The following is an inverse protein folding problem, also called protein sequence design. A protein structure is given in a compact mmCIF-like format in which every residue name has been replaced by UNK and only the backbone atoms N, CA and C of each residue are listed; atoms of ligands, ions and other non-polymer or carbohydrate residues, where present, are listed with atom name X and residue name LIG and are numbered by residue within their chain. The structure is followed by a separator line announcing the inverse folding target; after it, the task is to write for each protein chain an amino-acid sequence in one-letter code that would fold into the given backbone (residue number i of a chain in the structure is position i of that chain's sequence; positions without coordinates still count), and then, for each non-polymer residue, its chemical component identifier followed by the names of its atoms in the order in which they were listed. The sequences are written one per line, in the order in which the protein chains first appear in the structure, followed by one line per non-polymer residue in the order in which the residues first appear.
data_IF_085088362393
#
_entry.id   IF_085088362393
#
_cell.length_a   1.000
_cell.length_b   1.000
_cell.length_c   1.000
_cell.angle_alpha   90.00
_cell.angle_beta   90.00
_cell.angle_gamma   90.00
#
_symmetry.space_group_name_H-M   'P 1'
#
loop_
_entity.id
_entity.type
_entity.pdbx_description
1 polymer ?
#
# COMPACT_ATOMS: atom_id res chain seq x y z
N UNK A 1 7.43 20.18 -13.91
CA UNK A 1 7.32 19.18 -12.79
C UNK A 1 6.82 20.18 -11.65
N UNK A 2 5.19 19.65 -10.90
CA UNK A 2 4.62 19.53 -10.02
C UNK A 2 5.31 19.07 -8.64
N UNK A 3 5.26 20.54 -7.85
CA UNK A 3 6.20 20.37 -6.62
C UNK A 3 5.70 19.10 -5.72
N UNK A 4 5.95 18.02 -5.72
CA UNK A 4 5.39 16.89 -4.80
C UNK A 4 6.53 16.78 -3.16
N UNK A 5 7.74 17.50 -3.62
CA UNK A 5 8.78 17.92 -2.48
C UNK A 5 7.42 18.91 -1.53
N UNK A 6 7.41 20.32 -1.82
CA UNK A 6 6.41 20.75 -0.78
C UNK A 6 4.85 20.16 -0.63
N UNK A 7 4.15 19.72 -1.11
CA UNK A 7 2.73 18.75 -0.91
C UNK A 7 3.71 17.57 0.00
N UNK A 8 4.72 16.94 0.11
CA UNK A 8 4.92 15.93 0.94
C UNK A 8 5.24 16.80 2.18
N UNK A 9 6.07 17.72 2.05
CA UNK A 9 6.34 18.89 3.65
C UNK A 9 5.32 19.03 4.27
N UNK A 10 4.29 19.47 3.71
CA UNK A 10 3.08 19.79 4.07
C UNK A 10 2.14 18.67 4.56
N UNK A 11 2.24 17.58 4.06
CA UNK A 11 1.91 16.37 4.74
C UNK A 11 2.60 15.80 5.86
N UNK A 12 3.84 16.21 6.03
CA UNK A 12 4.70 15.65 7.09
C UNK A 12 4.80 16.67 8.37
N UNK A 13 4.03 18.00 7.87
CA UNK A 13 4.17 18.80 9.08
C UNK A 13 2.77 18.37 9.58
N UNK A 14 1.97 18.00 9.00
CA UNK A 14 0.08 17.70 9.75
C UNK A 14 0.92 16.48 10.26
N UNK A 15 1.31 15.53 9.69
CA UNK A 15 1.30 14.54 10.31
C UNK A 15 2.19 14.46 11.82
N UNK A 16 3.14 15.36 12.16
CA UNK A 16 4.17 15.47 13.02
C UNK A 16 3.13 16.45 14.28
N UNK A 17 1.85 17.04 13.87
CA UNK A 17 1.06 17.90 14.44
C UNK A 17 0.33 16.86 15.16
N UNK A 18 -0.10 15.98 14.72
CA UNK A 18 -1.42 14.94 14.98
C UNK A 18 -0.75 13.70 15.70
N UNK A 19 1.13 13.51 15.62
CA UNK A 19 1.27 12.48 16.71
C UNK A 19 1.39 13.37 18.03
N UNK A 20 1.49 14.71 18.00
CA UNK A 20 2.13 15.64 18.75
C UNK A 20 0.33 15.29 19.79
N UNK A 21 -0.35 15.90 18.94
CA UNK A 21 -1.38 15.70 19.55
C UNK A 21 -2.50 14.58 20.41
N UNK A 22 -1.76 13.54 20.11
CA UNK A 22 -2.30 12.21 20.36
C UNK A 22 -1.19 11.74 20.76
N UNK A 23 0.04 11.91 21.00
CA UNK A 23 1.06 11.72 22.20
C UNK A 23 0.48 12.21 23.58
N UNK A 24 -0.34 13.69 23.40
CA UNK A 24 -0.31 14.31 24.70
C UNK A 24 -1.61 14.01 25.37
N UNK A 25 -2.72 13.63 24.62
CA UNK A 25 -3.73 12.48 24.75
C UNK A 25 -3.33 11.01 25.39
N UNK A 26 -2.71 10.50 24.93
CA UNK A 26 -2.11 9.01 25.77
C UNK A 26 -1.53 9.28 26.85
N UNK A 27 -0.67 10.45 27.31
CA UNK A 27 0.14 10.42 28.36
C UNK A 27 -0.73 11.22 29.45
N UNK A 28 -1.22 12.58 28.78
CA UNK A 28 -2.57 12.36 29.57
C UNK A 28 -3.63 11.47 30.49
N UNK A 29 -3.97 10.19 29.80
CA UNK A 29 -4.21 9.29 30.66
C UNK A 29 -3.25 8.28 31.43
N UNK A 30 -1.84 8.47 30.90
CA UNK A 30 -1.29 7.67 32.04
C UNK A 30 -0.07 7.54 31.36
N UNK A 31 1.13 7.90 31.79
CA UNK A 31 2.48 8.45 31.98
C UNK A 31 3.24 6.29 30.78
N UNK A 32 2.57 5.77 31.70
CA UNK A 32 3.08 3.99 30.92
C UNK A 32 2.59 3.92 29.24
N UNK A 33 1.71 5.16 28.78
CA UNK A 33 1.31 5.03 27.43
C UNK A 33 2.47 5.43 26.41
N UNK A 34 4.15 5.95 27.29
CA UNK A 34 4.73 6.49 26.19
C UNK A 34 5.09 5.62 25.35
N UNK A 35 5.58 4.66 25.26
CA UNK A 35 5.89 3.34 24.24
C UNK A 35 4.81 3.29 23.24
N UNK A 36 3.59 3.75 23.42
CA UNK A 36 2.68 3.41 22.32
C UNK A 36 2.98 4.78 21.44
N UNK A 37 3.16 5.55 22.05
CA UNK A 37 3.10 7.27 21.32
C UNK A 37 4.22 7.32 20.76
N UNK A 38 5.21 6.80 21.17
CA UNK A 38 6.32 6.65 20.59
C UNK A 38 6.17 5.65 19.15
N UNK A 39 5.82 4.43 19.01
CA UNK A 39 5.79 3.61 17.99
C UNK A 39 4.78 4.45 16.80
N UNK A 40 3.48 5.17 17.50
CA UNK A 40 2.96 5.63 16.71
C UNK A 40 3.23 6.69 15.92
N UNK A 41 4.07 7.73 16.55
CA UNK A 41 5.04 8.32 15.84
C UNK A 41 6.22 8.09 14.77
N UNK A 42 6.91 6.89 15.50
CA UNK A 42 7.71 6.36 14.56
C UNK A 42 6.50 5.57 12.88
N UNK A 43 5.83 5.42 13.35
CA UNK A 43 4.91 4.44 12.08
C UNK A 43 4.98 5.71 11.25
N UNK A 44 4.59 6.96 11.59
CA UNK A 44 3.96 8.04 10.85
C UNK A 44 5.52 8.81 10.08
N UNK A 45 6.55 8.81 10.30
CA UNK A 45 7.79 9.57 10.61
C UNK A 45 8.48 9.33 9.01
N UNK A 46 8.15 8.07 8.33
CA UNK A 46 8.60 7.78 6.78
C UNK A 46 7.37 7.42 5.72
N UNK A 47 7.88 7.68 4.46
CA UNK A 47 7.00 7.37 3.71
C UNK A 47 7.17 8.38 2.50
N UNK A 48 6.51 7.62 1.36
CA UNK A 48 6.24 8.65 -0.11
C UNK A 48 4.83 9.70 -0.30
N UNK A 49 3.82 9.37 1.02
CA UNK A 49 2.91 9.99 1.07
C UNK A 49 1.83 10.14 -0.41
N UNK A 50 2.01 8.91 -0.80
CA UNK A 50 1.44 8.57 -2.40
C UNK A 50 0.24 8.37 -2.00
N UNK A 51 -0.83 7.68 -0.90
CA UNK A 51 -2.20 7.95 -0.41
C UNK A 51 -2.84 9.23 -0.59
N UNK A 52 -2.05 9.86 0.41
CA UNK A 52 -2.34 11.47 0.54
C UNK A 52 -2.00 12.74 -0.62
N UNK A 53 -1.20 11.80 -1.61
CA UNK A 53 -1.32 12.67 -3.10
C UNK A 53 -2.87 12.12 -4.21
N UNK A 54 -3.08 11.19 -3.87
CA UNK A 54 -4.02 11.23 -4.70
C UNK A 54 -5.33 11.28 -4.27
N UNK A 55 -5.75 11.44 -3.17
CA UNK A 55 -6.78 11.60 -2.42
C UNK A 55 -6.78 13.84 -3.03
N UNK A 56 -5.61 13.75 -2.36
CA UNK A 56 -5.49 15.38 -2.89
C UNK A 56 -6.07 15.73 -4.45
N UNK A 57 -5.08 15.16 -5.23
CA UNK A 57 -5.16 15.51 -6.32
C UNK A 57 -7.04 15.03 -6.88
N UNK A 58 -7.27 14.28 -6.36
CA UNK A 58 -8.83 13.49 -6.71
C UNK A 58 -10.17 14.85 -6.53
N UNK A 59 -9.66 15.67 -5.29
CA UNK A 59 -9.97 16.87 -4.90
C UNK A 59 -9.51 17.85 -5.97
N UNK A 60 -8.12 18.22 -6.06
CA UNK A 60 -8.07 19.29 -7.19
C UNK A 60 -8.50 18.92 -8.68
N UNK A 61 -8.78 17.80 -8.85
CA UNK A 61 -9.64 17.15 -10.10
C UNK A 61 -10.50 17.71 -10.32
N UNK A 62 -11.86 18.09 -9.72
CA UNK A 62 -12.81 18.68 -9.07
C UNK A 62 -12.84 20.13 -9.77
N UNK A 63 -11.58 20.76 -9.72
CA UNK A 63 -11.31 22.19 -9.98
C UNK A 63 -11.52 23.44 -8.47
N UNK A 64 -11.28 22.11 -7.53
CA UNK A 64 -11.77 23.28 -5.94
C UNK A 64 -10.18 23.62 -6.00
N UNK A 65 -10.25 24.72 -4.86
CA UNK A 65 -9.06 24.95 -4.81
C UNK A 65 -7.99 24.15 -3.39
N UNK A 66 -7.16 24.70 -3.45
CA UNK A 66 -6.45 24.06 -2.28
C UNK A 66 -6.30 24.73 -0.97
N UNK A 67 -6.74 23.99 -0.17
CA UNK A 67 -6.84 24.57 1.70
C UNK A 67 -6.65 23.37 2.45
N UNK A 68 -6.38 23.95 3.79
CA UNK A 68 -6.20 23.13 4.99
C UNK A 68 -6.61 21.82 5.31
N UNK A 69 -7.85 22.29 5.06
CA UNK A 69 -9.13 21.10 5.03
C UNK A 69 -8.33 19.58 4.37
N UNK A 70 -8.37 19.94 2.76
CA UNK A 70 -8.10 18.82 1.92
C UNK A 70 -6.73 17.99 2.53
N UNK A 71 -5.69 19.04 2.68
CA UNK A 71 -4.68 18.46 3.26
C UNK A 71 -4.61 17.62 4.81
N UNK A 72 -5.52 18.37 5.35
CA UNK A 72 -5.86 17.37 6.68
C UNK A 72 -6.66 15.69 6.05
N UNK A 73 -7.35 15.90 5.43
CA UNK A 73 -8.39 14.84 4.91
C UNK A 73 -7.31 13.90 4.47
N UNK A 74 -5.78 14.52 3.08
CA UNK A 74 -5.00 13.71 2.68
C UNK A 74 -4.11 13.27 3.85
N UNK A 75 -4.06 13.39 4.79
CA UNK A 75 -3.01 13.28 6.32
C UNK A 75 -3.83 11.95 6.55
N UNK A 76 -5.23 11.73 6.46
CA UNK A 76 -5.87 10.66 7.34
C UNK A 76 -5.60 9.41 6.51
N UNK A 77 -5.24 9.18 5.37
CA UNK A 77 -4.95 8.36 4.30
C UNK A 77 -3.10 7.22 4.99
N UNK A 78 -2.55 8.28 5.56
CA UNK A 78 -1.15 7.89 5.48
C UNK A 78 -1.19 7.37 7.39
N UNK A 79 -2.46 7.74 7.71
CA UNK A 79 -2.97 7.00 9.65
C UNK A 79 -2.98 5.69 9.01
N UNK A 80 -4.62 5.52 7.98
CA UNK A 80 -5.05 4.41 7.51
C UNK A 80 -3.68 3.32 7.14
N UNK A 81 -2.82 3.86 6.52
CA UNK A 81 -1.42 3.34 5.44
C UNK A 81 -0.72 3.13 6.82
N UNK A 82 -0.57 3.75 7.60
CA UNK A 82 0.01 2.83 8.74
C UNK A 82 0.20 1.77 9.72
N UNK A 83 -1.73 2.16 9.86
CA UNK A 83 -2.12 1.25 10.44
C UNK A 83 -2.35 -0.31 9.72
N UNK A 84 -2.08 -0.32 8.23
CA UNK A 84 -2.81 -1.35 7.74
C UNK A 84 -1.23 -2.27 7.53
N UNK A 85 0.26 -1.06 7.55
CA UNK A 85 1.31 -1.93 7.84
C UNK A 85 1.52 -2.03 9.05
N UNK A 86 1.32 -1.70 9.90
CA UNK A 86 1.33 -2.51 11.30
C UNK A 86 0.76 -3.73 11.68
N UNK A 87 -0.18 -4.08 11.09
CA UNK A 87 -1.26 -4.97 11.07
C UNK A 87 -0.45 -6.22 9.96
N UNK A 88 0.09 -5.67 8.89
CA UNK A 88 0.96 -7.09 7.33
C UNK A 88 1.99 -6.98 8.18
N UNK A 89 2.82 -6.41 9.14
CA UNK A 89 4.15 -6.73 9.73
C UNK A 89 3.60 -7.89 10.85
N UNK A 90 3.17 -7.66 11.38
CA UNK A 90 2.09 -8.72 12.31
C UNK A 90 1.89 -9.98 11.69
N UNK A 91 1.06 -10.05 10.57
CA UNK A 91 0.59 -10.90 9.95
C UNK A 91 1.72 -11.91 9.05
N UNK A 92 2.75 -11.06 8.46
CA UNK A 92 3.80 -11.28 7.90
C UNK A 92 5.15 -11.71 8.86
N UNK A 93 5.02 -11.60 10.17
CA UNK A 93 6.56 -11.60 10.99
C UNK A 93 7.50 -11.28 10.27
N UNK A 94 7.03 -9.75 9.85
CA UNK A 94 8.08 -9.02 9.23
C UNK A 94 8.92 -7.96 10.37
N UNK A 95 10.29 -8.00 10.37
CA UNK A 95 10.65 -7.34 11.36
C UNK A 95 11.44 -6.13 11.22
N UNK A 96 11.65 -5.50 9.95
CA UNK A 96 11.75 -4.93 9.43
C UNK A 96 11.17 -4.40 8.20
N UNK A 97 11.18 -2.56 8.42
CA UNK A 97 10.12 -1.87 7.43
C UNK A 97 10.85 -0.67 7.30
N UNK A 98 11.17 -0.12 6.14
CA UNK A 98 11.78 1.09 6.04
C UNK A 98 13.30 1.32 6.33
N UNK A 99 13.86 0.14 6.88
CA UNK A 99 15.48 0.09 7.51
C UNK A 99 15.00 0.39 9.64
N UNK A 100 13.95 0.56 9.70
CA UNK A 100 13.98 0.55 10.92
C UNK A 100 13.30 -0.69 11.50
N UNK A 101 12.95 -1.20 12.46
CA UNK A 101 12.14 -2.26 13.26
C UNK A 101 10.84 -1.98 13.23
N UNK A 102 9.86 -3.04 12.84
CA UNK A 102 8.53 -2.65 13.12
C UNK A 102 8.08 -2.51 14.38
N UNK A 103 6.63 -2.53 14.38
CA UNK A 103 6.29 -2.20 15.94
C UNK A 103 6.23 -3.07 17.08
N UNK A 104 6.17 -4.58 16.20
CA UNK A 104 5.91 -5.71 17.21
C UNK A 104 7.36 -6.00 17.51
N UNK A 105 8.94 -5.97 16.50
CA UNK A 105 9.74 -6.27 16.98
C UNK A 105 10.43 -5.71 17.48
N UNK A 106 9.93 -4.22 17.61
CA UNK A 106 10.45 -3.42 18.39
C UNK A 106 9.96 -3.05 19.99
N UNK A 107 8.76 -3.63 20.40
CA UNK A 107 8.35 -4.17 21.53
C UNK A 107 8.94 -5.26 22.11
N UNK A 108 9.13 -6.19 20.91
CA UNK A 108 9.74 -7.61 21.57
C UNK A 108 11.22 -7.31 21.92
N UNK A 109 11.62 -6.55 21.43
CA UNK A 109 13.18 -5.99 21.88
C UNK A 109 13.25 -5.38 23.18
N UNK A 110 12.21 -4.86 23.51
CA UNK A 110 11.63 -4.00 24.78
C UNK A 110 11.27 -5.12 25.76
N UNK A 111 11.01 -6.66 25.93
CA UNK A 111 10.96 -7.44 26.72
C UNK A 111 9.02 -7.61 26.70
N UNK A 112 8.44 -6.86 25.90
CA UNK A 112 6.92 -6.48 25.65
C UNK A 112 6.19 -7.92 25.18
N UNK A 113 4.85 -8.23 25.37
CA UNK A 113 3.72 -8.63 24.27
C UNK A 113 3.60 -7.95 23.47
N UNK A 114 4.58 -8.49 22.39
CA UNK A 114 4.78 -7.58 21.25
C UNK A 114 3.85 -7.54 20.04
N UNK A 115 2.97 -8.90 19.88
CA UNK A 115 1.55 -8.87 18.82
C UNK A 115 0.73 -7.99 19.53
N UNK A 116 0.31 -8.33 20.87
CA UNK A 116 -0.98 -7.32 21.13
C UNK A 116 -0.61 -6.64 21.48
N UNK A 117 0.80 -6.05 21.38
CA UNK A 117 0.73 -4.56 21.53
C UNK A 117 0.84 -3.89 20.23
N UNK A 118 1.14 -4.47 19.32
CA UNK A 118 1.25 -3.67 17.85
C UNK A 118 -0.20 -3.66 17.32
N UNK A 119 -1.06 -4.85 17.59
CA UNK A 119 -2.37 -4.83 16.90
C UNK A 119 -3.39 -3.75 17.83
N UNK A 120 -2.83 -3.46 19.00
CA UNK A 120 -3.51 -2.56 19.29
C UNK A 120 -2.83 -0.94 18.89
N UNK A 121 -1.47 -0.68 18.97
CA UNK A 121 -1.72 0.62 17.64
C UNK A 121 -2.13 0.63 16.76
N UNK A 122 -1.99 -0.57 15.67
CA UNK A 122 -3.01 -0.60 14.60
C UNK A 122 -4.43 -0.19 14.31
N UNK A 123 -4.90 -0.70 15.61
CA UNK A 123 -6.26 -0.56 15.92
C UNK A 123 -6.59 1.44 16.28
N UNK A 124 -5.41 1.46 16.92
CA UNK A 124 -5.54 2.91 17.39
C UNK A 124 -5.48 3.79 16.40
N UNK A 125 -4.87 3.45 15.12
CA UNK A 125 -4.46 4.34 14.49
C UNK A 125 -5.62 4.26 13.35
N UNK A 126 -5.84 3.05 13.14
CA UNK A 126 -7.20 3.14 12.35
C UNK A 126 -8.55 3.71 12.80
N UNK A 127 -8.77 3.89 13.94
CA UNK A 127 -9.77 4.67 14.68
C UNK A 127 -9.11 6.65 14.46
N UNK A 128 -8.19 6.43 15.00
CA UNK A 128 -7.95 7.88 14.88
C UNK A 128 -7.83 8.52 13.15
N UNK A 129 -7.23 7.73 12.39
CA UNK A 129 -7.79 8.51 10.65
C UNK A 129 -8.89 8.32 10.47
N UNK A 130 -9.90 8.19 11.15
CA UNK A 130 -11.00 8.08 11.20
C UNK A 130 -11.76 9.46 11.85
N UNK A 131 -11.59 9.61 12.61
CA UNK A 131 -11.29 10.75 13.49
C UNK A 131 -10.57 12.32 12.92
N UNK A 132 -9.50 12.18 12.23
CA UNK A 132 -9.05 13.03 11.11
C UNK A 132 -9.42 13.56 9.89
N UNK A 133 -10.16 12.43 9.41
CA UNK A 133 -10.73 12.04 8.17
C UNK A 133 -12.20 13.47 8.60
N UNK A 134 -13.07 13.15 9.38
CA UNK A 134 -13.93 13.89 10.00
C UNK A 134 -14.54 15.14 10.61
N UNK A 135 -12.72 15.50 11.16
CA UNK A 135 -12.62 16.31 11.96
C UNK A 135 -11.72 17.14 10.98
N UNK A 136 -11.09 16.91 9.63
CA UNK A 136 -10.35 18.08 8.68
C UNK A 136 -11.17 19.17 8.78
N UNK A 137 -12.05 19.61 8.97
CA UNK A 137 -12.20 21.38 8.82
C UNK A 137 -13.25 21.62 7.33
N UNK A 138 -13.53 20.71 6.54
CA UNK A 138 -13.87 20.76 5.83
C UNK A 138 -15.95 20.72 5.83
N UNK A 139 -16.58 21.45 4.88
CA UNK A 139 -17.97 21.19 5.20
C UNK A 139 -18.31 20.24 5.57
N UNK A 140 -19.47 19.90 6.54
CA UNK A 140 -19.99 18.69 6.74
C UNK A 140 -20.99 18.10 5.96
N UNK A 141 -21.14 18.95 5.18
CA UNK A 141 -22.40 18.44 3.97
C UNK A 141 -21.77 17.63 2.61
N UNK A 142 -20.13 17.88 2.27
CA UNK A 142 -18.98 17.19 1.85
C UNK A 142 -18.65 16.11 2.46
N UNK A 143 -18.24 16.40 3.62
CA UNK A 143 -17.74 15.08 4.50
C UNK A 143 -18.73 13.74 4.49
N UNK A 144 -20.08 14.15 5.11
CA UNK A 144 -21.35 13.18 4.65
C UNK A 144 -21.47 12.37 3.54
N UNK A 145 -21.42 12.96 2.44
CA UNK A 145 -21.30 11.98 1.22
C UNK A 145 -19.70 10.93 0.84
N UNK A 146 -18.71 10.97 1.61
CA UNK A 146 -17.79 10.82 2.33
C UNK A 146 -17.88 9.52 2.43
N UNK A 147 -18.23 9.08 3.78
CA UNK A 147 -18.52 8.16 4.91
C UNK A 147 -18.83 6.86 4.32
N UNK A 148 -19.66 6.77 3.53
CA UNK A 148 -20.25 4.74 2.72
C UNK A 148 -18.58 4.84 2.22
N UNK A 149 -17.93 6.01 1.04
CA UNK A 149 -16.53 5.47 0.68
C UNK A 149 -15.33 5.06 1.49
N UNK A 150 -15.20 5.95 2.44
CA UNK A 150 -14.42 5.75 3.72
C UNK A 150 -14.73 4.23 4.05
N UNK A 151 -16.08 3.91 4.59
CA UNK A 151 -16.08 2.97 4.80
C UNK A 151 -15.99 1.39 3.82
N UNK A 152 -16.11 1.93 2.84
CA UNK A 152 -16.04 0.68 1.42
C UNK A 152 -14.17 0.41 1.68
N UNK A 153 -13.23 1.58 1.39
CA UNK A 153 -11.94 1.52 1.87
C UNK A 153 -11.35 0.71 2.67
N UNK A 154 -12.30 0.92 3.70
CA UNK A 154 -11.59 -0.26 4.52
C UNK A 154 -11.83 -1.46 4.51
N UNK A 155 -12.68 -1.79 4.39
CA UNK A 155 -13.83 -3.23 4.36
C UNK A 155 -12.89 -4.09 3.06
N UNK A 156 -12.83 -3.00 1.26
CA UNK A 156 -12.11 -3.87 0.46
C UNK A 156 -10.63 -4.26 0.77
N UNK A 157 -9.75 -3.13 1.74
CA UNK A 157 -8.28 -3.64 1.84
C UNK A 157 -8.60 -4.37 3.03
N UNK A 158 -9.05 -4.36 4.09
CA UNK A 158 -9.09 -5.62 4.78
C UNK A 158 -9.94 -7.16 3.99
N UNK A 159 -10.52 -7.04 3.15
CA UNK A 159 -10.80 -8.32 2.66
C UNK A 159 -9.69 -8.25 1.74
N UNK A 160 -8.92 -7.64 0.95
CA UNK A 160 -7.73 -8.12 0.45
C UNK A 160 -6.61 -8.92 1.39
N UNK A 161 -6.68 -8.42 2.14
CA UNK A 161 -5.90 -9.04 3.01
C UNK A 161 -5.82 -10.38 3.38
N UNK A 162 -7.28 -10.84 3.80
CA UNK A 162 -7.92 -11.43 4.39
C UNK A 162 -7.74 -12.44 2.97
N UNK A 163 -8.14 -12.17 2.07
CA UNK A 163 -8.22 -13.40 0.71
C UNK A 163 -6.21 -13.63 0.48
N UNK A 164 -5.52 -12.69 0.69
CA UNK A 164 -4.18 -13.25 1.36
C UNK A 164 -3.36 -14.18 1.60
N UNK A 165 -3.75 -14.20 3.06
CA UNK A 165 -3.92 -14.88 4.08
C UNK A 165 -4.26 -16.31 3.73
N UNK A 166 -5.97 -16.25 3.23
CA UNK A 166 -6.11 -17.24 3.19
C UNK A 166 -5.20 -18.48 1.89
N UNK A 167 -4.91 -17.42 0.71
CA UNK A 167 -4.58 -18.40 -0.26
C UNK A 167 -3.01 -18.60 -0.19
N UNK A 168 -2.39 -17.75 0.72
CA UNK A 168 -1.36 -18.29 1.33
C UNK A 168 -1.23 -20.14 1.70
N UNK A 169 -2.17 -20.03 2.89
CA UNK A 169 -2.52 -20.99 3.26
C UNK A 169 -3.15 -22.07 2.55
N UNK A 170 -3.83 -21.84 1.72
CA UNK A 170 -4.76 -22.80 0.78
C UNK A 170 -3.31 -23.64 0.06
N UNK A 171 -1.87 -22.65 -0.29
CA UNK A 171 -0.95 -22.99 -1.32
C UNK A 171 -0.26 -24.57 -0.77
N UNK A 172 -0.55 -24.88 0.37
CA UNK A 172 -0.06 -26.37 0.93
C UNK A 172 -0.73 -27.19 -0.05
N UNK A 173 -1.92 -27.28 -0.83
CA UNK A 173 -3.02 -27.90 -1.46
C UNK A 173 -2.81 -27.80 -2.88
N UNK A 174 -3.00 -26.47 -2.93
CA UNK A 174 -2.90 -26.30 -4.45
C UNK A 174 -2.41 -25.35 -5.19
N UNK A 175 -1.45 -25.49 -6.31
CA UNK A 175 -0.64 -23.96 -7.23
C UNK A 175 -1.79 -22.82 -7.21
N UNK A 176 -0.95 -21.46 -7.09
CA UNK A 176 -0.96 -20.63 -6.98
C UNK A 176 -2.10 -20.20 -8.44
N UNK A 177 -2.80 -19.15 -8.59
CA UNK A 177 -3.36 -18.98 -9.82
C UNK A 177 -3.31 -17.45 -10.14
N UNK A 178 -3.01 -16.86 -11.46
CA UNK A 178 -2.54 -15.41 -11.95
C UNK A 178 -3.76 -14.50 -11.36
N UNK A 179 -4.86 -14.99 -11.80
CA UNK A 179 -6.01 -14.51 -11.50
C UNK A 179 -6.49 -14.14 -9.86
N UNK A 180 -5.95 -14.71 -9.07
CA UNK A 180 -6.68 -15.04 -7.57
C UNK A 180 -5.43 -13.73 -7.12
N UNK A 181 -3.74 -14.02 -7.50
CA UNK A 181 -3.04 -13.12 -6.89
C UNK A 181 -3.06 -11.30 -7.52
N UNK A 182 -3.94 -11.52 -8.54
CA UNK A 182 -4.31 -9.88 -9.54
C UNK A 182 -5.54 -9.46 -8.52
N UNK A 183 -6.42 -10.61 -7.69
CA UNK A 183 -7.69 -9.92 -7.47
C UNK A 183 -7.30 -9.88 -6.01
N UNK A 184 -6.04 -9.84 -5.21
CA UNK A 184 -5.35 -9.85 -3.96
C UNK A 184 -4.55 -8.30 -4.29
N UNK A 185 -4.04 -8.23 -5.28
CA UNK A 185 -3.36 -7.02 -6.22
C UNK A 185 -4.47 -6.04 -5.60
N UNK A 186 -5.69 -6.21 -6.55
CA UNK A 186 -6.73 -4.73 -6.61
C UNK A 186 -8.00 -4.51 -5.44
N UNK A 187 -7.59 -5.81 -4.57
CA UNK A 187 -8.28 -5.25 -3.09
C UNK A 187 -7.51 -4.85 -2.79
N UNK A 188 -5.75 -5.15 -1.84
CA UNK A 188 -4.95 -5.18 -0.78
C UNK A 188 -4.49 -3.72 -1.70
N UNK A 189 -4.23 -3.37 -2.72
CA UNK A 189 -3.64 -2.29 -3.14
C UNK A 189 -4.12 -1.28 -4.30
N UNK A 190 -4.67 -1.87 -5.23
CA UNK A 190 -5.10 -1.28 -6.06
C UNK A 190 -6.03 0.02 -5.78
N UNK A 191 -6.93 -0.87 -5.06
CA UNK A 191 -8.06 -0.09 -4.38
C UNK A 191 -7.81 1.04 -3.37
N UNK A 192 -7.00 0.53 -2.58
CA UNK A 192 -6.61 1.04 -1.38
C UNK A 192 -5.85 2.20 -1.68
N UNK A 193 -4.41 1.83 -2.11
CA UNK A 193 -3.46 3.07 -2.48
C UNK A 193 -3.87 4.54 -3.73
N UNK A 194 -4.77 3.88 -4.42
CA UNK A 194 -5.28 4.77 -5.71
C UNK A 194 -6.66 4.94 -6.67
N UNK A 195 -7.43 3.71 -6.11
CA UNK A 195 -8.91 4.45 -6.61
C UNK A 195 -9.28 5.25 -5.46
N UNK A 196 -9.38 4.47 -4.36
CA UNK A 196 -10.29 4.78 -3.61
C UNK A 196 -10.16 6.43 -2.72
N UNK A 197 -8.46 6.55 -2.35
CA UNK A 197 -8.24 8.20 -2.49
C UNK A 197 -8.68 9.04 -3.17
N UNK A 198 -8.53 8.36 -4.69
CA UNK A 198 -8.97 9.15 -5.62
C UNK A 198 -10.75 9.78 -5.86
N UNK A 199 -11.43 8.49 -5.45
CA UNK A 199 -12.60 8.69 -5.13
C UNK A 199 -13.00 9.31 -3.95
N UNK A 200 -12.33 9.38 -2.90
CA UNK A 200 -12.58 10.20 -1.97
C UNK A 200 -12.27 11.87 -1.87
N UNK A 201 -11.71 11.88 -2.48
CA UNK A 201 -10.81 13.68 -2.85
C UNK A 201 -11.67 14.04 -4.01
N UNK A 202 -12.05 13.29 -5.21
CA UNK A 202 -13.23 13.57 -6.25
C UNK A 202 -14.61 13.84 -5.52
N UNK A 203 -14.99 12.63 -4.62
CA UNK A 203 -16.36 12.41 -4.11
C UNK A 203 -16.39 14.12 -3.09
N UNK A 204 -15.45 14.48 -2.13
CA UNK A 204 -14.95 15.57 -1.86
C UNK A 204 -15.21 16.83 -2.23
N UNK A 205 -15.30 16.45 -3.49
CA UNK A 205 -15.07 18.36 -4.22
C UNK A 205 -16.40 18.29 -5.03
N UNK A 206 -17.14 17.37 -4.78
CA UNK A 206 -18.59 17.32 -5.82
C UNK A 206 -17.94 16.41 -6.97
N UNK A 207 -16.95 16.04 -7.48
CA UNK A 207 -16.99 15.34 -8.67
C UNK A 207 -18.11 14.42 -8.97
N UNK A 208 -17.94 14.89 -10.58
CA UNK A 208 -18.99 13.85 -12.14
C UNK A 208 -18.66 12.59 -11.50
N UNK A 209 -20.11 11.97 -12.01
CA UNK A 209 -19.89 10.54 -11.92
C UNK A 209 -18.35 10.00 -13.21
N UNK A 210 -18.52 11.09 -14.45
CA UNK A 210 -18.09 10.72 -15.33
C UNK A 210 -16.18 10.68 -14.81
N UNK A 211 -16.28 11.81 -13.96
CA UNK A 211 -15.06 11.95 -13.76
C UNK A 211 -14.71 10.60 -12.27
N UNK A 212 -15.46 10.11 -11.76
CA UNK A 212 -15.14 9.35 -10.40
C UNK A 212 -14.95 7.39 -11.38
N UNK A 213 -15.56 7.29 -12.61
CA UNK A 213 -15.68 6.36 -13.49
C UNK A 213 -14.16 6.24 -13.91
N UNK A 214 -13.90 7.35 -14.57
CA UNK A 214 -12.45 8.05 -15.28
C UNK A 214 -11.02 7.57 -14.13
N UNK A 215 -11.41 7.59 -12.56
CA UNK A 215 -10.71 7.70 -11.46
C UNK A 215 -10.45 6.13 -11.23
N UNK A 216 -11.71 5.38 -11.56
CA UNK A 216 -11.13 3.74 -11.23
C UNK A 216 -10.92 3.33 -12.80
N UNK A 217 -11.17 4.00 -14.11
CA UNK A 217 -10.37 3.32 -15.40
C UNK A 217 -8.87 3.82 -15.18
N UNK A 218 -8.19 4.76 -14.22
CA UNK A 218 -7.17 4.91 -13.95
C UNK A 218 -6.12 4.34 -13.40
N UNK A 219 -7.16 4.30 -11.62
CA UNK A 219 -6.84 4.18 -10.46
C UNK A 219 -6.45 2.25 -10.47
N UNK A 220 -7.46 1.50 -10.63
CA UNK A 220 -7.23 0.29 -11.06
C UNK A 220 -6.37 -0.41 -11.47
N UNK A 221 -6.03 -0.30 -13.40
CA UNK A 221 -4.44 -0.22 -13.83
C UNK A 221 -3.03 0.26 -12.95
N UNK A 222 -3.40 1.38 -12.31
CA UNK A 222 -2.15 1.55 -12.42
C UNK A 222 -1.64 1.65 -10.88
N UNK A 223 -2.65 0.75 -9.92
CA UNK A 223 -2.61 -0.01 -8.44
C UNK A 223 -2.37 -1.23 -8.87
N UNK A 224 -2.90 -1.67 -9.67
CA UNK A 224 -2.06 -3.37 -9.99
C UNK A 224 -0.90 -3.47 -10.71
N UNK A 225 -0.35 -2.56 -11.35
CA UNK A 225 1.23 -2.28 -11.79
C UNK A 225 1.75 -1.98 -10.88
N UNK A 226 1.31 -1.59 -9.74
CA UNK A 226 1.91 -0.78 -8.29
C UNK A 226 2.61 -2.22 -7.68
N UNK A 227 1.35 -3.03 -7.55
CA UNK A 227 1.67 -4.31 -6.86
C UNK A 227 2.88 -5.11 -7.37
N UNK A 228 2.24 -5.39 -8.53
CA UNK A 228 3.17 -6.02 -9.30
C UNK A 228 5.06 -5.31 -9.20
N UNK A 229 4.77 -4.59 -9.50
CA UNK A 229 6.16 -3.83 -9.36
C UNK A 229 6.81 -4.16 -8.02
N UNK A 230 6.36 -4.30 -6.73
CA UNK A 230 6.37 -4.53 -5.82
C UNK A 230 6.81 -6.16 -5.35
N UNK A 231 6.00 -7.04 -6.29
CA UNK A 231 6.03 -8.25 -5.93
C UNK A 231 7.61 -8.37 -6.80
N UNK A 232 8.10 -8.32 -7.77
CA UNK A 232 9.72 -8.25 -8.64
C UNK A 232 10.73 -7.69 -7.66
N UNK A 233 10.28 -6.44 -7.07
CA UNK A 233 10.95 -6.08 -5.97
C UNK A 233 11.08 -7.07 -4.79
N UNK A 234 10.14 -7.22 -4.44
CA UNK A 234 10.18 -8.27 -2.96
C UNK A 234 10.86 -9.76 -3.89
N UNK A 235 11.33 -9.93 -4.73
CA UNK A 235 11.91 -11.27 -5.24
C UNK A 235 13.44 -10.62 -5.71
N UNK A 236 13.41 -9.86 -6.87
CA UNK A 236 14.63 -9.43 -7.48
C UNK A 236 15.49 -8.21 -7.12
N UNK A 237 14.80 -7.47 -6.02
CA UNK A 237 15.22 -6.19 -5.70
C UNK A 237 16.42 -6.26 -4.42
N UNK A 238 17.22 -5.12 -4.69
CA UNK A 238 18.46 -5.13 -3.99
C UNK A 238 17.85 -4.50 -2.23
N UNK A 239 17.81 -5.54 -1.61
CA UNK A 239 17.75 -5.30 0.09
C UNK A 239 18.54 -3.86 0.34
N UNK A 240 19.20 -3.29 -0.03
CA UNK A 240 20.24 -2.24 0.19
C UNK A 240 19.27 -0.89 -0.37
N UNK A 241 18.43 -0.88 -1.30
CA UNK A 241 17.72 0.31 -1.53
C UNK A 241 16.71 0.29 -1.59
N UNK A 242 16.00 -1.34 -1.73
CA UNK A 242 14.32 -1.36 -0.94
C UNK A 242 14.14 -1.49 0.94
N UNK A 243 15.61 -1.57 1.58
CA UNK A 243 14.81 -1.47 2.93
C UNK A 243 13.90 -2.48 3.47
N UNK A 244 14.30 -3.49 2.68
CA UNK A 244 13.53 -5.50 2.99
C UNK A 244 14.05 -5.94 2.36
N UNK A 245 14.02 -7.59 2.83
CA UNK A 245 14.41 -8.77 2.42
C UNK A 245 13.16 -9.24 0.87
N UNK A 246 14.66 -9.52 0.27
CA UNK A 246 14.04 -10.10 -0.99
C UNK A 246 13.76 -11.82 -0.93
N UNK A 247 13.84 -12.39 0.49
CA UNK A 247 13.65 -13.58 0.47
C UNK A 247 12.42 -13.38 1.26
N UNK A 248 11.78 -12.59 1.74
CA UNK A 248 10.72 -13.05 2.63
C UNK A 248 9.31 -13.71 2.02
N UNK A 249 9.03 -12.97 0.57
CA UNK A 249 7.91 -13.41 -0.35
C UNK A 249 8.04 -14.74 -0.62
N UNK A 250 9.28 -15.72 -0.83
CA UNK A 250 9.74 -17.12 -1.16
C UNK A 250 9.21 -17.69 0.15
N UNK A 251 10.23 -17.23 1.51
CA UNK A 251 10.07 -18.40 2.52
C UNK A 251 8.37 -18.34 2.82
N UNK A 252 7.57 -16.86 2.49
CA UNK A 252 6.43 -16.92 2.84
C UNK A 252 5.49 -17.79 1.94
N UNK A 253 5.85 -17.98 1.15
CA UNK A 253 5.56 -18.57 -0.27
C UNK A 253 3.95 -17.82 -0.80
N UNK A 254 4.45 -16.36 -0.75
CA UNK A 254 3.57 -15.37 -1.25
C UNK A 254 2.72 -15.74 -2.23
N UNK A 255 1.40 -15.65 -2.79
CA UNK A 255 0.47 -16.18 -3.82
C UNK A 255 1.02 -15.26 -5.05
N UNK A 256 2.25 -14.62 -5.20
CA UNK A 256 2.31 -13.60 -5.95
C UNK A 256 1.96 -14.09 -7.36
N UNK A 257 1.87 -13.10 -8.28
CA UNK A 257 1.81 -13.13 -10.14
C UNK A 257 2.96 -13.86 -10.65
N UNK A 258 4.04 -13.59 -10.12
CA UNK A 258 5.55 -13.92 -10.56
C UNK A 258 5.44 -15.33 -10.16
N UNK A 259 5.21 -15.73 -8.65
CA UNK A 259 4.97 -17.31 -8.66
C UNK A 259 3.91 -17.98 -9.34
N UNK A 260 2.70 -17.52 -9.60
CA UNK A 260 1.95 -17.82 -10.30
C UNK A 260 2.31 -18.52 -12.10
N UNK A 261 2.80 -17.73 -12.13
CA UNK A 261 3.40 -17.63 -13.98
C UNK A 261 4.52 -18.51 -13.83
N UNK A 262 5.73 -18.60 -12.97
CA UNK A 262 6.62 -19.65 -12.73
C UNK A 262 6.03 -20.70 -12.58
N UNK A 263 5.08 -20.97 -11.70
CA UNK A 263 4.69 -22.78 -11.41
C UNK A 263 3.82 -23.14 -12.66
N UNK A 264 2.99 -22.29 -13.49
CA UNK A 264 2.73 -22.29 -14.37
C UNK A 264 3.41 -22.85 -15.48
N UNK A 265 4.51 -22.29 -16.02
CA UNK A 265 5.79 -22.63 -16.97
C UNK A 265 6.44 -23.52 -16.55
N UNK A 266 6.40 -24.08 -15.34
CA UNK A 266 7.43 -24.81 -14.57
C UNK A 266 7.46 -26.68 -15.23
N UNK A 267 8.38 -27.17 -15.70
CA UNK A 267 8.28 -28.54 -16.26
C UNK A 267 8.39 -29.30 -14.20
N UNK A 268 8.41 -30.52 -14.76
CA UNK A 268 8.14 -31.70 -13.55
C UNK A 268 9.34 -31.43 -12.68
N UNK A 269 10.30 -31.01 -13.04
CA UNK A 269 11.49 -30.95 -12.06
C UNK A 269 11.35 -29.70 -11.47
N UNK A 270 11.38 -28.43 -12.03
CA UNK A 270 11.59 -27.12 -11.89
C UNK A 270 10.31 -27.50 -10.52
N UNK A 271 8.82 -27.58 -11.24
CA UNK A 271 7.83 -27.80 -9.66
C UNK A 271 8.28 -28.55 -8.83
N UNK A 272 8.99 -29.77 -8.86
CA UNK A 272 10.00 -30.27 -7.62
C UNK A 272 10.68 -29.17 -6.89
N UNK A 273 11.62 -29.01 -7.49
CA UNK A 273 12.28 -27.67 -7.32
C UNK A 273 11.84 -26.55 -6.03
N UNK A 274 10.50 -26.17 -7.22
CA UNK A 274 9.69 -24.95 -6.36
C UNK A 274 8.73 -25.62 -5.11
N UNK A 275 8.07 -26.94 -5.20
CA UNK A 275 7.93 -27.04 -3.89
C UNK A 275 8.71 -27.51 -2.36
N UNK A 276 10.20 -27.67 -3.28
CA UNK A 276 10.92 -28.13 -1.81
C UNK A 276 11.44 -26.61 -1.45
N UNK A 277 11.47 -25.47 -2.03
CA UNK A 277 12.47 -24.37 -1.36
C UNK A 277 11.25 -23.21 -1.42
N UNK A 278 10.40 -22.91 -1.85
CA UNK A 278 9.14 -21.98 -1.88
C UNK A 278 8.62 -22.15 -0.58
N UNK A 279 8.15 -21.77 0.05
CA UNK A 279 7.55 -21.94 1.82
C UNK A 279 8.51 -22.73 2.64
N UNK A 280 10.01 -22.32 2.80
CA UNK A 280 10.55 -22.88 3.26
C UNK A 280 11.59 -21.47 4.31
N UNK A 281 11.19 -21.47 5.56
CA UNK A 281 11.57 -20.52 6.45
C UNK A 281 12.88 -20.20 6.38
N UNK A 282 13.84 -21.69 6.30
CA UNK A 282 15.20 -21.38 6.21
C UNK A 282 16.00 -20.89 4.61
N UNK A 283 15.23 -21.08 3.69
CA UNK A 283 15.59 -20.69 2.50
C UNK A 283 16.16 -19.77 2.59
N UNK A 284 18.11 -19.86 2.36
CA UNK A 284 19.33 -18.83 2.12
C UNK A 284 19.31 -17.95 0.70
N UNK A 285 20.84 -17.07 0.57
CA UNK A 285 20.31 -16.65 -0.82
C UNK A 285 20.88 -17.52 -1.96
N UNK A 286 21.45 -18.64 -1.62
CA UNK A 286 21.89 -19.63 -2.87
C UNK A 286 20.43 -20.51 -3.35
N UNK A 287 19.67 -20.56 -2.57
CA UNK A 287 18.65 -21.56 -3.27
C UNK A 287 17.04 -20.37 -3.66
N UNK A 288 17.40 -19.59 -3.29
CA UNK A 288 16.79 -18.30 -3.65
C UNK A 288 16.63 -17.73 -5.30
N UNK A 289 18.25 -18.03 -5.39
CA UNK A 289 19.24 -17.36 -6.51
C UNK A 289 18.54 -18.54 -7.70
N UNK A 290 18.62 -19.57 -7.25
CA UNK A 290 18.10 -21.13 -7.97
C UNK A 290 16.78 -20.93 -8.32
N UNK A 291 15.69 -20.49 -7.64
CA UNK A 291 14.24 -19.45 -7.74
C UNK A 291 14.15 -18.46 -8.88
N UNK A 292 15.21 -17.45 -8.34
CA UNK A 292 15.03 -16.11 -9.25
C UNK A 292 15.95 -17.47 -10.94
N UNK A 293 16.41 -17.69 -11.12
CA UNK A 293 17.04 -18.24 -12.11
C UNK A 293 15.79 -18.65 -12.61
N UNK A 294 15.19 -19.46 -12.22
CA UNK A 294 13.86 -20.64 -13.08
C UNK A 294 12.84 -19.39 -13.19
N UNK A 295 12.90 -18.51 -12.43
CA UNK A 295 11.75 -17.20 -12.56
C UNK A 295 12.18 -16.31 -14.09
N UNK A 296 13.48 -16.00 -14.19
CA UNK A 296 13.91 -15.23 -15.29
C UNK A 296 13.69 -16.68 -16.82
N UNK A 297 14.29 -17.98 -16.79
CA UNK A 297 14.10 -19.01 -17.87
C UNK A 297 12.91 -19.57 -17.87
N UNK A 298 11.92 -19.40 -17.36
CA UNK A 298 10.97 -19.59 -17.74
C UNK A 298 9.99 -18.44 -18.39
N UNK A 299 10.53 -17.19 -18.22
CA UNK A 299 9.90 -15.86 -18.45
C UNK A 299 8.65 -15.59 -18.37
N UNK A 300 9.00 -15.95 -16.94
CA UNK A 300 7.46 -14.79 -15.63
C UNK A 300 7.94 -14.00 -15.60
N UNK A 301 9.46 -13.57 -14.83
CA UNK A 301 9.64 -11.95 -14.76
C UNK A 301 9.17 -10.86 -15.87
N UNK A 302 9.55 -11.71 -16.93
CA UNK A 302 9.29 -11.02 -18.40
C UNK A 302 8.07 -10.88 -18.76
N UNK A 303 7.24 -11.69 -18.25
CA UNK A 303 5.71 -11.48 -18.25
C UNK A 303 4.94 -10.15 -16.99
N UNK A 304 5.66 -10.25 -16.20
CA UNK A 304 5.42 -9.19 -15.18
C UNK A 304 5.36 -7.86 -15.70
N UNK A 305 6.30 -7.95 -15.93
CA UNK A 305 6.83 -6.32 -16.44
C UNK A 305 6.59 -6.47 -18.15
N UNK A 306 5.48 -7.12 -18.74
CA UNK A 306 5.07 -6.75 -19.69
C UNK A 306 3.03 -6.66 -18.84
N UNK A 307 2.71 -6.94 -18.35
CA UNK A 307 1.85 -6.39 -17.30
C UNK A 307 1.53 -5.64 -17.13
N UNK A 308 3.14 -5.17 -16.18
CA UNK A 308 3.21 -3.99 -15.54
C UNK A 308 3.09 -2.89 -16.64
N UNK A 309 3.32 -2.58 -17.90
CA UNK A 309 3.21 -2.03 -18.94
C UNK A 309 2.26 -2.04 -19.67
N UNK A 310 1.36 -2.93 -19.99
CA UNK A 310 -0.06 -2.71 -20.18
C UNK A 310 -0.80 -1.86 -19.22
N UNK A 311 -0.90 -1.85 -18.03
CA UNK A 311 -1.63 -1.24 -17.03
C UNK A 311 -1.15 -0.03 -16.65
N UNK A 312 0.23 0.69 -17.18
CA UNK A 312 0.34 1.77 -17.29
C UNK A 312 -0.16 2.28 -18.64
N UNK A 313 0.27 1.59 -19.28
CA UNK A 313 -1.02 2.53 -21.01
C UNK A 313 -2.22 2.61 -21.12
N UNK A 314 -2.95 1.53 -20.08
CA UNK A 314 -4.36 1.69 -20.05
C UNK A 314 -4.75 2.55 -18.70
N UNK A 315 -4.23 2.93 -17.86
CA UNK A 315 -4.16 3.81 -16.94
C UNK A 315 -3.90 5.96 -17.53
N UNK A 316 -2.84 5.79 -18.15
CA UNK A 316 -2.54 6.68 -18.96
C UNK A 316 -4.19 7.05 -20.01
N UNK A 317 -4.38 6.31 -20.56
CA UNK A 317 -5.33 6.39 -21.86
C UNK A 317 -6.87 6.86 -21.27
N UNK A 318 -7.30 6.07 -20.36
CA UNK A 318 -8.08 6.56 -18.71
C UNK A 318 -7.93 7.89 -18.33
N UNK A 319 -7.33 8.54 -18.02
CA UNK A 319 -6.42 9.78 -17.59
C UNK A 319 -6.50 10.86 -19.06
N UNK A 320 -6.58 10.43 -19.91
CA UNK A 320 -6.46 11.14 -21.47
C UNK A 320 -7.82 11.84 -21.92
N UNK A 321 -8.75 10.38 -21.28
CA UNK A 321 -10.25 11.18 -21.98
C UNK A 321 -10.60 11.50 -20.38
N UNK A 322 -10.37 11.56 -19.33
CA UNK A 322 -11.03 12.03 -18.42
C UNK A 322 -11.16 14.33 -18.82
N UNK A 323 -12.74 14.33 -18.22
CA UNK A 323 -12.76 16.16 -18.21
C UNK A 323 -11.95 16.52 -16.63
N UNK A 324 -10.77 17.12 -16.75
CA UNK A 324 -10.37 17.71 -15.62
C UNK A 324 -9.26 18.86 -15.55
N UNK A 325 -9.11 19.59 -14.82
CA UNK A 325 -8.04 20.62 -15.28
C UNK A 325 -6.41 20.36 -15.26
N UNK A 326 -5.97 21.15 -16.66
CA UNK A 326 -4.41 20.32 -16.45
C UNK A 326 -3.92 20.54 -15.95
N UNK A 327 -3.83 20.76 -14.43
CA UNK A 327 -2.43 20.82 -13.23
C UNK A 327 -2.67 19.37 -12.87
N UNK A 328 -4.36 19.04 -12.62
CA UNK A 328 -4.15 17.54 -11.85
C UNK A 328 -4.27 16.50 -12.89
N UNK A 329 -4.63 16.83 -13.99
CA UNK A 329 -4.09 15.46 -15.08
C UNK A 329 -2.41 15.53 -15.28
N UNK A 330 -1.32 16.29 -15.38
CA UNK A 330 -0.13 16.87 -15.17
C UNK A 330 0.62 16.03 -13.81
N UNK A 331 0.10 16.26 -12.87
CA UNK A 331 0.59 15.72 -11.41
C UNK A 331 0.32 13.81 -11.26
N UNK A 332 -1.18 13.42 -11.84
CA UNK A 332 -1.86 12.18 -11.78
C UNK A 332 -0.76 11.57 -12.58
N UNK A 333 -0.81 12.26 -14.18
CA UNK A 333 0.44 11.60 -15.09
C UNK A 333 1.80 11.11 -14.41
N UNK A 334 2.24 12.68 -13.19
CA UNK A 334 3.65 12.29 -12.90
C UNK A 334 3.43 11.24 -11.68
N UNK A 335 2.12 11.14 -11.32
CA UNK A 335 2.12 10.04 -9.88
C UNK A 335 2.44 8.31 -10.53
N UNK A 336 1.75 8.66 -12.16
CA UNK A 336 2.12 6.84 -12.65
C UNK A 336 3.36 6.95 -12.94
N UNK A 337 4.20 7.98 -13.50
CA UNK A 337 5.56 7.36 -14.25
C UNK A 337 6.42 7.24 -12.88
N UNK A 338 6.30 7.50 -11.30
CA UNK A 338 6.79 6.88 -10.47
C UNK A 338 5.72 5.93 -9.58
N UNK A 339 5.52 5.40 -10.10
CA UNK A 339 5.02 4.20 -9.36
C UNK A 339 5.07 3.64 -9.93
N UNK A 340 5.60 3.90 -11.86
CA UNK A 340 6.24 2.65 -12.83
C UNK A 340 7.98 2.54 -12.45
N UNK A 341 8.28 3.81 -12.40
CA UNK A 341 10.08 3.63 -12.27
C UNK A 341 10.90 3.43 -10.95
N UNK A 342 9.70 2.49 -10.14
CA UNK A 342 11.18 1.77 -9.23
C UNK A 342 11.61 1.10 -10.16
N UNK A 343 13.25 1.28 -10.31
CA UNK A 343 14.09 0.35 -10.95
C UNK A 343 14.43 -0.66 -9.67
N UNK A 344 14.69 -1.89 -10.58
CA UNK A 344 15.32 -3.35 -9.48
C UNK A 344 16.47 -2.63 -8.80
#
# INVERSE_FOLDING_TARGET
MHDHTGFKERIDEVLVRLADEEERALLGLHAELSPLSEQLRRSLACGKRIRAAFLYWGWRATGQPDCEGVIRAAAAMELVHAAACTHDDIIDDSRMRHGQLTAHAAFAANGQRSTALAMILGDLLMGYAGHVFTSCGLPGAYLARTVPLWSTLLRETMAGEFLEVLRTEARADRAPLVAESLEVARFKTAKYTVERPLHLGGTLGGGSRALLEAFSGYGLPLGEAFQLRDDLLGTFGDPARTGKSNLDDLRDAKPTALLALTVAAAGPDDRRLLAKLVGNPELGEEEAAAVRELMERCGARQQVEDMIRERIGRAGAALDLAAMPAEARSALSGLAATAADRSL
#
